data_IF_005268553258
#
_entry.id   IF_005268553258
#
_cell.length_a   1.000
_cell.length_b   1.000
_cell.length_c   1.000
_cell.angle_alpha   90.00
_cell.angle_beta   90.00
_cell.angle_gamma   90.00
#
_symmetry.space_group_name_H-M   'P 1'
#
loop_
_entity.id
_entity.type
_entity.pdbx_description
1 polymer ?
#
# COMPACT_ATOMS: atom_id res chain seq x y z
N UNK A 1 -10.95 -17.65 6.01
CA UNK A 1 -10.37 -16.68 6.89
C UNK A 1 -8.96 -16.30 6.60
N UNK A 2 -8.94 -15.16 6.18
CA UNK A 2 -7.37 -14.26 5.66
C UNK A 2 -6.18 -14.75 6.64
N UNK A 3 -5.59 -15.77 6.17
CA UNK A 3 -4.37 -15.41 6.32
C UNK A 3 -2.95 -14.40 6.85
N UNK A 4 -2.09 -14.78 7.80
CA UNK A 4 -0.73 -14.06 7.40
C UNK A 4 0.18 -14.22 6.17
N UNK A 5 0.10 -15.51 5.59
CA UNK A 5 0.57 -16.09 4.44
C UNK A 5 -0.15 -15.11 3.35
N UNK A 6 -1.08 -14.95 3.01
CA UNK A 6 -1.84 -14.46 2.17
C UNK A 6 -1.89 -12.88 2.48
N UNK A 7 -1.72 -12.57 3.62
CA UNK A 7 -1.75 -11.15 3.63
C UNK A 7 0.55 -10.34 2.97
N UNK A 8 1.07 -11.63 3.39
CA UNK A 8 2.15 -11.54 3.07
C UNK A 8 2.32 -11.68 1.35
N UNK A 9 2.24 -12.54 0.84
CA UNK A 9 2.17 -12.84 -0.64
C UNK A 9 1.17 -11.51 -1.37
N UNK A 10 0.21 -10.82 -1.17
CA UNK A 10 -0.42 -9.91 -1.53
C UNK A 10 0.35 -8.49 -1.71
N UNK A 11 1.07 -8.14 -0.53
CA UNK A 11 2.30 -7.24 -0.19
C UNK A 11 3.36 -7.49 -0.97
N UNK A 12 3.60 -8.53 -1.30
CA UNK A 12 5.05 -8.51 -2.14
C UNK A 12 4.79 -8.33 -3.27
N UNK A 13 3.74 -8.64 -3.93
CA UNK A 13 3.35 -8.46 -5.29
C UNK A 13 3.46 -6.71 -5.58
N UNK A 14 2.88 -6.42 -4.17
CA UNK A 14 2.82 -4.66 -4.26
C UNK A 14 4.12 -3.46 -3.85
N UNK A 15 4.97 -4.50 -3.63
CA UNK A 15 6.67 -3.99 -2.87
C UNK A 15 7.49 -3.59 -3.70
N UNK A 16 7.07 -4.49 -5.05
CA UNK A 16 8.07 -4.19 -6.40
C UNK A 16 9.98 -3.96 -6.04
N UNK A 17 10.66 -3.74 -6.13
CA UNK A 17 11.84 -3.62 -5.95
C UNK A 17 12.46 -2.40 -4.58
N UNK A 18 11.56 -2.85 -3.71
CA UNK A 18 12.44 -2.54 -2.78
C UNK A 18 13.41 -3.06 -1.92
N UNK A 19 14.62 -1.66 -0.99
CA UNK A 19 15.55 -2.38 -0.48
C UNK A 19 15.37 -3.89 0.27
N UNK A 20 16.02 -4.88 0.34
CA UNK A 20 15.94 -6.21 1.01
C UNK A 20 15.25 -5.64 2.73
N UNK A 21 16.11 -4.83 3.42
CA UNK A 21 15.69 -4.62 4.67
C UNK A 21 14.62 -3.77 4.94
N UNK A 22 13.81 -2.78 3.68
CA UNK A 22 12.34 -2.70 3.75
C UNK A 22 11.24 -3.77 3.47
N UNK A 23 11.56 -4.48 2.61
CA UNK A 23 10.83 -5.73 2.82
C UNK A 23 11.21 -7.06 4.13
N UNK A 24 12.24 -7.13 4.04
CA UNK A 24 12.11 -7.31 5.92
C UNK A 24 11.04 -7.34 7.05
N UNK A 25 11.29 -6.13 7.21
CA UNK A 25 10.58 -5.04 8.01
C UNK A 25 8.97 -4.80 7.81
N UNK A 26 8.82 -5.02 6.64
CA UNK A 26 7.52 -4.83 6.24
C UNK A 26 6.74 -6.22 6.70
N UNK A 27 7.73 -7.69 6.24
CA UNK A 27 7.20 -8.61 6.87
C UNK A 27 6.84 -8.88 8.47
N UNK A 28 8.08 -8.29 8.95
CA UNK A 28 8.20 -7.93 10.46
C UNK A 28 6.95 -7.37 10.91
N UNK A 29 6.20 -6.50 10.24
CA UNK A 29 5.59 -5.42 10.15
C UNK A 29 3.32 -6.39 10.61
N UNK A 30 3.84 -7.00 9.38
CA UNK A 30 2.56 -7.55 8.91
C UNK A 30 2.31 -8.99 9.81
N UNK A 31 3.21 -9.23 10.41
CA UNK A 31 3.29 -10.74 10.96
C UNK A 31 2.68 -10.16 12.47
N UNK A 32 3.49 -9.21 12.77
CA UNK A 32 2.65 -8.64 14.68
C UNK A 32 1.56 -8.15 14.57
N UNK A 33 1.12 -7.06 13.73
CA UNK A 33 -0.34 -6.51 13.34
C UNK A 33 -1.24 -7.56 13.42
N UNK A 34 -1.23 -9.03 12.46
CA UNK A 34 -1.77 -10.02 12.30
C UNK A 34 -1.88 -11.02 14.23
N UNK A 35 -1.04 -10.56 14.84
CA UNK A 35 -0.90 -11.41 16.50
C UNK A 35 -1.76 -10.49 16.81
N UNK A 36 -1.53 -9.45 16.92
CA UNK A 36 -2.53 -8.46 17.10
C UNK A 36 -3.74 -7.96 16.98
N UNK A 37 -4.68 -9.05 16.24
CA UNK A 37 -5.90 -8.95 15.02
C UNK A 37 -6.04 -8.08 14.33
N UNK A 38 -4.82 -7.17 13.73
CA UNK A 38 -4.89 -6.19 12.78
C UNK A 38 -4.38 -6.67 11.39
N UNK A 39 -5.33 -6.61 10.33
CA UNK A 39 -4.95 -7.16 8.96
C UNK A 39 -5.04 -6.14 8.25
N UNK A 40 -2.95 -5.79 8.27
CA UNK A 40 -2.14 -5.01 7.46
C UNK A 40 -1.78 -5.65 5.86
N UNK A 41 -2.06 -4.95 5.18
CA UNK A 41 -1.60 -5.19 3.47
C UNK A 41 -0.92 -3.96 2.98
N UNK A 42 0.38 -4.38 2.34
CA UNK A 42 0.69 -3.30 1.35
C UNK A 42 0.03 -2.90 0.20
N UNK A 43 0.20 -1.58 -0.22
CA UNK A 43 -0.60 -1.42 -1.48
C UNK A 43 0.54 -0.73 -2.10
N UNK A 44 1.52 -0.11 -1.93
CA UNK A 44 2.58 0.30 -2.91
C UNK A 44 4.01 0.02 -2.45
N UNK A 45 5.50 0.25 -2.92
CA UNK A 45 6.90 -0.39 -2.65
C UNK A 45 7.13 1.23 -3.55
N UNK A 46 8.29 0.18 -4.65
CA UNK A 46 9.30 1.33 -5.62
C UNK A 46 8.29 1.64 -6.18
N UNK A 47 8.71 2.74 -6.71
CA UNK A 47 8.14 3.45 -7.74
C UNK A 47 9.31 4.11 -8.79
N UNK A 48 9.24 4.09 -10.27
CA UNK A 48 9.82 4.73 -10.87
C UNK A 48 9.41 6.26 -11.07
N UNK A 49 11.05 6.72 -11.47
CA UNK A 49 10.70 7.95 -12.31
C UNK A 49 9.14 8.40 -12.80
N UNK A 50 9.12 7.59 -13.92
CA UNK A 50 7.76 7.98 -14.89
C UNK A 50 6.34 7.37 -14.07
N UNK A 51 6.35 6.60 -13.42
CA UNK A 51 5.39 6.16 -12.41
C UNK A 51 4.97 7.64 -11.43
N UNK A 52 5.97 8.18 -11.39
CA UNK A 52 5.52 9.60 -9.87
C UNK A 52 5.55 10.50 -10.86
N UNK A 53 6.31 10.53 -12.03
CA UNK A 53 5.50 11.60 -13.02
C UNK A 53 3.97 11.98 -13.30
N UNK A 54 3.65 10.19 -13.52
CA UNK A 54 2.45 10.10 -13.50
C UNK A 54 1.28 10.53 -12.27
N UNK A 55 1.81 10.02 -11.20
CA UNK A 55 1.12 11.13 -9.84
C UNK A 55 1.31 12.63 -9.63
N UNK A 56 2.54 12.70 -10.16
CA UNK A 56 2.91 14.17 -9.42
C UNK A 56 1.91 14.95 -11.22
N UNK A 57 1.65 14.64 -11.86
CA UNK A 57 0.67 14.87 -12.99
C UNK A 57 -0.91 15.04 -12.41
N UNK A 58 -1.74 14.31 -11.86
CA UNK A 58 -2.79 14.49 -11.17
C UNK A 58 -3.19 15.56 -10.76
N UNK A 59 -4.14 16.47 -11.40
CA UNK A 59 -4.47 17.18 -10.94
C UNK A 59 -3.44 18.83 -11.49
N UNK A 60 -2.52 18.45 -12.12
CA UNK A 60 -1.69 19.45 -13.22
C UNK A 60 -2.01 19.38 -14.28
N UNK A 61 -2.96 19.48 -14.99
CA UNK A 61 -3.08 19.14 -16.63
C UNK A 61 -2.32 19.39 -17.18
N UNK A 62 -1.12 20.85 -17.35
CA UNK A 62 -0.77 20.88 -18.23
C UNK A 62 0.56 20.55 -17.71
N UNK A 63 1.00 19.47 -17.05
CA UNK A 63 2.22 18.91 -16.66
C UNK A 63 2.70 18.09 -17.32
N UNK A 64 4.54 18.95 -17.60
CA UNK A 64 5.25 17.76 -18.88
C UNK A 64 6.11 17.35 -18.17
N UNK A 65 7.19 16.63 -18.05
CA UNK A 65 8.19 15.84 -17.44
C UNK A 65 9.10 15.24 -18.58
N UNK A 66 10.50 15.24 -18.94
CA UNK A 66 11.07 14.56 -19.65
C UNK A 66 10.46 14.86 -21.43
N UNK A 67 10.34 15.75 -21.66
CA UNK A 67 9.34 16.19 -23.45
C UNK A 67 8.13 15.37 -23.42
N UNK A 68 7.21 14.48 -22.70
CA UNK A 68 6.06 13.92 -22.22
C UNK A 68 4.89 14.42 -21.57
N UNK A 69 3.90 14.65 -22.00
CA UNK A 69 2.73 15.35 -20.64
C UNK A 69 2.44 14.06 -20.06
N UNK A 70 2.45 14.46 -18.59
CA UNK A 70 2.04 13.60 -17.71
C UNK A 70 0.29 13.94 -17.15
N UNK A 71 0.43 15.03 -17.55
CA UNK A 71 -0.73 16.06 -16.53
C UNK A 71 -2.31 15.81 -17.02
N UNK A 72 -3.10 15.55 -16.25
CA UNK A 72 -4.24 14.82 -16.27
C UNK A 72 -4.98 15.23 -15.01
N UNK A 73 -6.57 15.70 -15.28
CA UNK A 73 -7.90 15.71 -13.83
C UNK A 73 -7.66 14.80 -12.53
N UNK A 74 -7.79 15.26 -12.20
CA UNK A 74 -8.46 14.46 -10.63
C UNK A 74 -7.65 15.65 -9.45
N UNK A 75 -7.73 14.57 -7.94
CA UNK A 75 -7.22 15.76 -6.99
C UNK A 75 -5.54 15.77 -7.03
N UNK A 76 -4.65 16.57 -6.47
CA UNK A 76 -3.48 16.38 -6.09
C UNK A 76 -3.39 14.79 -5.14
N UNK A 77 -2.73 14.20 -5.62
CA UNK A 77 -2.42 12.64 -4.74
C UNK A 77 -0.90 12.84 -4.11
N UNK A 78 0.04 14.03 -4.34
CA UNK A 78 1.31 13.95 -4.23
C UNK A 78 1.98 15.11 -4.88
N UNK A 79 2.98 15.94 -3.81
CA UNK A 79 3.86 16.99 -4.12
C UNK A 79 5.36 16.96 -4.43
N UNK A 80 6.01 15.24 -4.29
CA UNK A 80 7.21 14.95 -4.40
C UNK A 80 7.22 14.97 -6.39
N UNK A 81 8.13 15.70 -6.96
CA UNK A 81 8.57 15.10 -8.28
C UNK A 81 8.91 14.28 -8.75
N UNK A 82 9.25 13.64 -9.64
CA UNK A 82 10.22 12.80 -10.11
C UNK A 82 11.62 12.64 -9.35
N UNK A 83 12.21 11.66 -8.59
CA UNK A 83 13.49 11.72 -7.60
C UNK A 83 13.48 12.33 -6.72
N UNK A 84 12.43 13.05 -6.13
CA UNK A 84 12.05 13.34 -4.59
C UNK A 84 11.45 12.98 -3.48
N UNK A 85 10.82 11.47 -4.05
CA UNK A 85 10.01 10.48 -3.36
C UNK A 85 10.63 9.51 -2.59
N UNK A 86 10.82 9.27 -1.61
CA UNK A 86 11.68 7.96 -0.86
C UNK A 86 11.03 6.80 -2.08
N UNK A 87 10.18 6.22 -2.23
CA UNK A 87 9.54 5.03 -3.13
C UNK A 87 10.69 4.90 -4.24
N UNK A 88 11.17 5.73 -5.03
CA UNK A 88 11.90 5.48 -6.16
C UNK A 88 13.34 5.00 -5.26
N UNK A 89 13.91 4.91 -4.02
CA UNK A 89 15.06 4.47 -3.63
C UNK A 89 14.95 3.31 -3.07
N UNK A 90 13.79 2.72 -3.06
CA UNK A 90 12.99 1.40 -2.63
C UNK A 90 13.13 1.46 -1.02
N UNK A 91 13.05 2.79 -0.66
CA UNK A 91 12.86 3.17 0.92
C UNK A 91 12.00 3.13 1.65
N UNK A 92 10.86 3.10 0.92
CA UNK A 92 9.10 3.06 1.52
C UNK A 92 8.08 2.13 0.95
N UNK A 93 7.27 2.10 1.98
CA UNK A 93 6.02 1.47 1.33
C UNK A 93 4.92 2.03 1.73
N UNK A 94 3.91 1.92 1.25
CA UNK A 94 2.57 2.71 1.53
C UNK A 94 1.85 1.41 2.01
N UNK A 95 0.94 1.08 3.20
CA UNK A 95 -0.06 0.05 3.31
C UNK A 95 -1.21 0.54 4.12
N UNK A 96 -2.56 0.01 3.92
CA UNK A 96 -3.68 0.10 4.89
C UNK A 96 -4.14 -1.40 5.62
N UNK A 97 -5.06 -0.69 6.61
CA UNK A 97 -5.53 -1.92 7.20
C UNK A 97 -6.70 -2.21 6.34
N UNK A 98 -6.93 -3.52 6.18
CA UNK A 98 -8.29 -4.62 5.69
C UNK A 98 -9.41 -4.52 6.69
N UNK A 99 -9.97 -3.90 6.63
CA UNK A 99 -11.10 -4.16 7.07
C UNK A 99 -11.89 -5.61 6.99
N UNK A 100 -12.04 -6.48 7.91
CA UNK A 100 -12.90 -7.69 7.97
C UNK A 100 -13.87 -7.24 7.51
N UNK A 101 -14.74 -7.08 6.11
CA UNK A 101 -15.62 -7.53 5.83
C UNK A 101 -17.10 -9.17 6.10
N UNK A 102 -16.61 -8.87 7.54
CA UNK A 102 -18.22 -10.29 7.65
C UNK A 102 -19.07 -10.28 6.68
N UNK A 103 -19.07 -11.48 5.69
CA UNK A 103 -20.19 -11.29 5.22
C UNK A 103 -21.16 -11.54 6.40
N UNK A 104 -22.25 -10.95 6.18
CA UNK A 104 -23.87 -11.23 7.02
C UNK A 104 -23.88 -12.49 6.08
N UNK A 105 -24.22 -14.13 6.32
CA UNK A 105 -24.21 -15.41 6.05
C UNK A 105 -24.17 -16.22 7.52
N UNK A 106 -24.70 -16.55 7.57
CA UNK A 106 -25.09 -17.68 9.20
C UNK A 106 -24.91 -16.58 10.02
N UNK A 107 -26.27 -16.31 10.39
CA UNK A 107 -27.24 -16.95 11.50
C UNK A 107 -26.82 -17.36 13.17
N UNK A 108 -27.62 -16.34 13.79
CA UNK A 108 -27.41 -16.39 15.32
C UNK A 108 -27.02 -17.42 15.82
N UNK A 109 -25.71 -17.84 16.89
CA UNK A 109 -25.40 -18.29 17.91
C UNK A 109 -24.03 -18.98 17.29
N UNK A 110 -23.05 -18.69 17.38
CA UNK A 110 -21.71 -19.22 18.56
C UNK A 110 -21.20 -18.19 18.99
N UNK A 111 -20.61 -18.36 20.21
CA UNK A 111 -19.69 -17.15 20.64
C UNK A 111 -18.13 -17.50 19.98
N UNK A 112 -17.64 -15.97 19.75
CA UNK A 112 -16.36 -16.28 19.70
C UNK A 112 -15.62 -14.75 19.44
N UNK A 113 -15.24 -14.26 20.65
CA UNK A 113 -14.56 -12.98 20.76
C UNK A 113 -14.71 -11.94 19.98
N UNK A 114 -15.34 -10.78 20.30
CA UNK A 114 -15.37 -9.54 19.74
C UNK A 114 -14.28 -9.00 20.71
N UNK A 115 -13.52 -8.11 19.64
CA UNK A 115 -12.21 -7.59 19.82
C UNK A 115 -12.99 -6.52 21.06
N UNK A 116 -12.36 -5.83 22.19
CA UNK A 116 -12.54 -5.38 23.25
C UNK A 116 -11.79 -3.72 22.74
N UNK A 117 -12.95 -2.75 22.75
CA UNK A 117 -12.43 -1.39 23.00
C UNK A 117 -12.40 -0.86 24.29
#
# INVERSE_FOLDING_TARGET
MITVDILKQRSLNKMGNVQPIVKENAWKMIKQAYKDGIFVQISSGHRTYEEQAHLYGQGRPDYYWNGKRYGHSGNIVTYAKPGKSNHHSGRAVDFFPRQFRWKKSALDGESGLAPRS
#
